data_IF_553771373065
#
_entry.id   IF_553771373065
#
_cell.length_a   1.000
_cell.length_b   1.000
_cell.length_c   1.000
_cell.angle_alpha   90.00
_cell.angle_beta   90.00
_cell.angle_gamma   90.00
#
_symmetry.space_group_name_H-M   'P 1'
#
loop_
_entity.id
_entity.type
_entity.pdbx_description
1 polymer ?
#
# COMPACT_ATOMS: atom_id res chain seq x y z
N UNK A 1 12.38 16.30 7.63
CA UNK A 1 11.63 15.83 6.67
C UNK A 1 12.24 14.04 6.36
N UNK A 2 11.63 13.31 5.97
CA UNK A 2 11.96 11.92 5.71
C UNK A 2 12.25 11.86 4.21
N UNK A 3 13.48 11.89 3.40
CA UNK A 3 13.61 12.08 2.06
C UNK A 3 12.67 10.78 1.01
N UNK A 4 12.20 11.43 0.61
CA UNK A 4 11.63 10.85 -0.89
C UNK A 4 10.20 10.59 -0.63
N UNK A 5 9.75 11.25 0.52
CA UNK A 5 8.12 11.35 0.59
C UNK A 5 7.55 11.72 1.57
N UNK A 6 5.88 12.73 1.48
CA UNK A 6 5.44 13.72 1.99
C UNK A 6 5.13 13.58 3.17
N UNK A 7 5.14 14.10 4.12
CA UNK A 7 4.55 13.74 5.73
C UNK A 7 3.77 15.20 6.36
N UNK A 8 2.63 15.00 6.46
CA UNK A 8 1.95 16.26 7.60
C UNK A 8 1.45 15.15 8.91
N UNK A 9 1.45 15.79 9.85
CA UNK A 9 1.21 15.54 11.69
C UNK A 9 0.40 16.14 12.24
N UNK A 10 -0.74 16.17 12.63
CA UNK A 10 -1.69 16.82 13.34
C UNK A 10 -1.48 16.86 14.71
N UNK A 11 -1.93 17.51 15.85
CA UNK A 11 -2.05 17.36 17.11
C UNK A 11 -2.45 16.39 17.57
N UNK A 12 -3.07 15.45 16.83
CA UNK A 12 -3.82 14.60 17.12
C UNK A 12 -3.17 12.83 16.82
N UNK A 13 -1.60 13.29 17.07
CA UNK A 13 -0.86 12.26 16.41
C UNK A 13 -1.58 11.16 14.82
N UNK A 14 -2.46 11.98 14.07
CA UNK A 14 -2.84 11.88 13.03
C UNK A 14 -1.61 11.99 11.75
N UNK A 15 -0.80 11.30 11.19
CA UNK A 15 -0.17 11.74 10.35
C UNK A 15 -0.82 11.33 8.76
N UNK A 16 -0.71 12.23 7.55
CA UNK A 16 -0.78 12.09 6.49
C UNK A 16 0.55 11.70 5.62
N UNK A 17 0.54 10.60 5.26
CA UNK A 17 1.61 10.28 3.99
C UNK A 17 1.62 9.67 2.81
N UNK A 18 2.18 10.30 1.83
CA UNK A 18 1.99 10.15 0.34
C UNK A 18 3.43 9.96 0.23
N UNK A 19 4.17 9.04 -0.95
CA UNK A 19 5.07 9.46 -2.25
C UNK A 19 5.48 10.73 -2.75
N UNK A 20 7.16 11.16 -2.86
CA UNK A 20 7.32 12.55 -3.33
C UNK A 20 6.69 12.36 -4.70
N UNK A 21 6.65 10.80 -5.35
CA UNK A 21 6.37 10.82 -7.01
C UNK A 21 4.68 11.09 -7.16
N UNK A 22 4.40 11.46 -8.17
CA UNK A 22 2.76 11.26 -8.38
C UNK A 22 2.41 9.62 -8.63
N UNK A 23 1.10 9.48 -8.05
CA UNK A 23 0.74 8.33 -7.95
C UNK A 23 -0.73 7.87 -9.39
N UNK A 24 -0.57 9.13 -9.93
CA UNK A 24 -2.01 8.93 -11.13
C UNK A 24 -1.11 9.47 -11.97
N UNK A 25 -1.29 9.21 -13.45
CA UNK A 25 -1.07 9.75 -14.57
C UNK A 25 -2.39 9.70 -15.59
N UNK A 26 -2.32 11.10 -15.96
CA UNK A 26 -3.41 11.31 -16.99
C UNK A 26 -2.77 11.25 -18.22
N UNK A 27 -3.85 11.90 -18.95
CA UNK A 27 -2.79 11.98 -20.39
C UNK A 27 -2.20 13.37 -20.33
N UNK A 28 -2.08 14.38 -19.70
CA UNK A 28 -1.91 15.73 -19.57
C UNK A 28 -1.42 16.11 -17.92
N UNK A 29 -1.59 15.42 -16.87
CA UNK A 29 -1.09 15.87 -15.65
C UNK A 29 -0.53 14.47 -15.05
N UNK A 30 -0.06 14.92 -14.10
CA UNK A 30 0.63 13.79 -13.27
C UNK A 30 0.04 14.24 -11.73
N UNK A 31 -0.64 13.52 -10.91
CA UNK A 31 -1.43 13.68 -9.40
C UNK A 31 -0.58 12.28 -8.21
N UNK A 32 -0.77 12.98 -6.85
CA UNK A 32 -0.55 12.51 -6.07
C UNK A 32 -2.02 12.28 -5.67
N UNK A 33 -2.76 10.97 -5.92
CA UNK A 33 -4.03 10.38 -5.20
C UNK A 33 -3.76 9.51 -4.31
N UNK A 34 -3.21 8.38 -4.23
CA UNK A 34 -2.67 7.21 -3.34
C UNK A 34 -1.81 7.92 -2.00
N UNK A 35 -2.86 8.00 -0.78
CA UNK A 35 -2.63 8.71 0.10
C UNK A 35 -2.25 7.42 1.36
N UNK A 36 -1.77 7.24 2.35
CA UNK A 36 -1.80 6.47 3.75
C UNK A 36 -2.35 7.78 5.19
N UNK A 37 -3.27 7.68 5.90
CA UNK A 37 -3.16 8.03 6.78
C UNK A 37 -3.08 7.24 7.97
N UNK A 38 -2.24 7.58 9.11
CA UNK A 38 -1.32 6.52 10.09
C UNK A 38 -1.78 7.31 11.76
N UNK A 39 -2.67 6.71 12.19
CA UNK A 39 -2.89 7.84 13.46
C UNK A 39 -2.44 6.35 14.54
N UNK A 40 -1.88 6.70 15.34
CA UNK A 40 -1.09 6.55 16.67
C UNK A 40 -0.17 5.06 16.12
N UNK A 41 0.80 5.36 15.33
CA UNK A 41 1.56 4.37 14.61
C UNK A 41 2.88 4.70 15.56
N UNK A 42 4.04 3.98 16.18
CA UNK A 42 4.77 4.52 17.12
C UNK A 42 5.85 4.38 15.63
N UNK A 43 5.61 3.52 14.60
CA UNK A 43 6.54 2.67 13.77
C UNK A 43 7.35 3.68 12.42
N UNK A 44 8.14 3.73 12.00
CA UNK A 44 8.77 4.45 11.04
C UNK A 44 8.10 3.87 9.97
N UNK A 45 7.32 4.87 8.75
CA UNK A 45 6.29 4.41 7.73
C UNK A 45 7.78 4.93 6.33
N UNK A 46 7.83 4.06 5.99
CA UNK A 46 8.54 4.29 4.12
C UNK A 46 7.48 4.23 3.28
N UNK A 47 7.06 5.19 2.41
CA UNK A 47 6.41 5.06 1.78
C UNK A 47 6.61 5.71 0.05
N UNK A 48 6.74 4.57 -0.99
CA UNK A 48 7.26 4.72 -2.21
C UNK A 48 6.40 4.32 -2.93
N UNK A 49 5.80 4.97 -4.45
CA UNK A 49 5.58 4.46 -5.77
C UNK A 49 6.28 3.13 -6.06
N UNK A 50 5.32 2.35 -6.79
CA UNK A 50 6.18 0.64 -7.71
C UNK A 50 5.84 1.41 -8.82
N UNK A 51 7.13 1.18 -10.19
CA UNK A 51 6.62 1.31 -11.10
C UNK A 51 5.69 -0.04 -11.74
N UNK A 52 4.36 -0.11 -11.65
CA UNK A 52 3.52 -1.37 -12.49
C UNK A 52 2.83 -0.71 -13.56
N UNK A 53 2.59 -1.29 -14.76
CA UNK A 53 2.77 -0.83 -16.26
C UNK A 53 1.25 -0.67 -16.96
N UNK A 54 0.25 -1.86 -15.78
CA UNK A 54 -1.27 -1.87 -17.01
C UNK A 54 -2.50 -0.94 -16.41
N UNK A 55 -1.94 0.22 -15.31
CA UNK A 55 -2.88 1.14 -14.86
C UNK A 55 -2.75 2.53 -14.79
N UNK A 56 -3.34 3.64 -14.97
CA UNK A 56 -3.20 4.72 -14.72
C UNK A 56 -2.62 5.11 -13.36
N UNK A 57 -3.13 4.40 -12.17
CA UNK A 57 -2.74 4.05 -11.32
C UNK A 57 -1.25 3.51 -10.78
N UNK A 58 -0.24 4.08 -10.28
CA UNK A 58 1.29 3.27 -9.64
C UNK A 58 0.38 2.51 -8.86
N UNK A 59 0.84 1.59 -8.27
CA UNK A 59 0.69 0.83 -6.43
C UNK A 59 1.89 1.87 -5.78
N UNK A 60 1.00 1.84 -4.13
CA UNK A 60 2.01 2.69 -3.14
C UNK A 60 2.26 1.87 -2.81
N UNK A 61 3.34 1.45 -1.99
CA UNK A 61 3.87 0.80 -1.00
C UNK A 61 4.13 1.58 0.72
N UNK A 62 3.30 1.01 1.16
CA UNK A 62 3.92 1.82 2.96
C UNK A 62 4.25 0.19 3.37
N UNK A 63 5.88 0.20 4.19
CA UNK A 63 6.55 -0.14 4.50
C UNK A 63 6.91 0.07 6.05
N UNK A 64 6.44 -0.85 6.93
CA UNK A 64 6.36 -0.60 8.29
C UNK A 64 7.79 -0.79 8.82
N UNK A 65 8.51 -0.14 9.09
CA UNK A 65 10.01 -1.13 9.62
C UNK A 65 9.42 -1.23 11.41
N UNK A 66 8.56 -2.41 12.01
CA UNK A 66 8.81 -2.57 13.37
C UNK A 66 9.45 -3.28 13.82
N UNK A 67 10.52 -2.98 14.82
CA UNK A 67 11.66 -3.94 15.18
C UNK A 67 10.64 -5.12 16.43
N UNK A 68 9.31 -5.13 16.65
CA UNK A 68 8.59 -5.76 17.45
C UNK A 68 8.47 -6.68 16.34
N UNK A 69 8.27 -8.31 16.52
CA UNK A 69 7.68 -9.57 16.06
C UNK A 69 6.31 -9.56 16.49
N UNK A 70 5.46 -8.93 15.59
CA UNK A 70 3.69 -9.12 16.42
C UNK A 70 3.67 -10.68 16.24
N UNK A 71 3.22 -10.73 17.20
CA UNK A 71 2.11 -12.48 17.03
C UNK A 71 0.67 -11.69 16.90
N UNK A 72 0.68 -11.93 15.44
CA UNK A 72 -0.45 -11.33 14.71
C UNK A 72 -0.82 -13.08 14.16
N UNK A 73 -2.12 -13.47 15.03
CA UNK A 73 -2.86 -14.19 14.36
C UNK A 73 -2.92 -14.10 12.86
N UNK A 74 -2.73 -15.34 11.60
CA UNK A 74 -2.78 -15.12 10.59
C UNK A 74 -4.01 -14.71 9.97
N UNK A 75 -3.67 -12.86 9.17
CA UNK A 75 -5.16 -12.57 8.43
C UNK A 75 -5.98 -13.31 8.30
N UNK A 76 -7.01 -13.05 8.59
CA UNK A 76 -8.42 -13.87 8.31
C UNK A 76 -8.72 -12.98 7.17
N UNK A 77 -8.97 -13.97 5.73
CA UNK A 77 -8.99 -12.97 4.56
C UNK A 77 -10.88 -13.29 4.48
N UNK A 78 -12.10 -12.42 5.11
CA UNK A 78 -13.03 -12.47 4.84
C UNK A 78 -13.26 -11.87 3.36
N UNK A 79 -13.59 -12.54 2.60
CA UNK A 79 -14.20 -11.94 1.03
C UNK A 79 -15.08 -12.90 0.82
N UNK A 80 -16.40 -12.48 0.87
CA UNK A 80 -17.64 -12.79 0.18
C UNK A 80 -17.46 -13.67 -1.48
N UNK A 81 -16.57 -13.82 -2.17
CA UNK A 81 -16.23 -14.45 -3.07
C UNK A 81 -16.43 -16.08 -3.03
N UNK A 82 -17.09 -16.56 -4.07
CA UNK A 82 -17.22 -17.92 -4.01
C UNK A 82 -15.64 -18.44 -4.94
N UNK A 83 -15.03 -19.07 -4.34
CA UNK A 83 -13.96 -20.08 -4.59
C UNK A 83 -14.42 -20.55 -5.89
N UNK A 84 -13.39 -20.32 -6.85
CA UNK A 84 -13.13 -20.83 -8.26
C UNK A 84 -12.99 -22.10 -7.91
N UNK A 85 -13.88 -23.21 -8.50
CA UNK A 85 -13.57 -24.64 -9.11
C UNK A 85 -13.16 -24.73 -9.87
N UNK A 86 -11.60 -24.62 -9.58
CA UNK A 86 -10.40 -25.41 -10.91
C UNK A 86 -11.02 -26.84 -10.78
N UNK A 87 -11.17 -27.25 -12.04
CA UNK A 87 -11.34 -28.81 -12.02
C UNK A 87 -9.67 -28.81 -12.86
N UNK A 88 -8.90 -29.45 -12.48
CA UNK A 88 -7.83 -29.79 -13.46
C UNK A 88 -8.04 -31.00 -13.65
N UNK A 89 -8.13 -31.43 -14.21
CA UNK A 89 -7.69 -32.83 -15.07
C UNK A 89 -6.66 -32.96 -15.17
N UNK A 90 -5.67 -33.74 -14.22
CA UNK A 90 -4.24 -33.93 -14.48
C UNK A 90 -4.60 -34.74 -16.16
N UNK A 91 -3.72 -34.53 -17.17
CA UNK A 91 -3.72 -35.80 -18.37
C UNK A 91 -2.18 -35.90 -17.84
N UNK A 92 -1.73 -37.20 -17.71
CA UNK A 92 -0.96 -37.98 -17.36
C UNK A 92 -0.30 -38.51 -18.68
N UNK A 93 0.65 -38.06 -19.18
CA UNK A 93 1.05 -38.26 -20.59
C UNK A 93 1.82 -40.19 -20.04
#
# INVERSE_FOLDING_TARGET
>A
MREGQNCWTNANFVELVAPSTPTRFGYDYASTLDIGLLKNILFNCQVNSLPELSSDHIPVRFYFNSKTNFDMPPPQLFTNWKPLKMNYSILTI
#
